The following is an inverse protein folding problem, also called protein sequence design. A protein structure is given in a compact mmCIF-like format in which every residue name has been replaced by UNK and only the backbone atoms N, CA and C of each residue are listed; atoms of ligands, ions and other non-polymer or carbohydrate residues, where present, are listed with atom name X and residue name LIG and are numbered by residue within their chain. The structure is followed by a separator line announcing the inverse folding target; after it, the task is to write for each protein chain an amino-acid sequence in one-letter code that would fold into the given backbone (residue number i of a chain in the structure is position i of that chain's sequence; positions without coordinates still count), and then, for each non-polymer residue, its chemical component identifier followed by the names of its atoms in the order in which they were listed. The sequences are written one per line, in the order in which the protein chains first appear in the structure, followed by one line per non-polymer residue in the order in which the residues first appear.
data_IF_669870129624
#
_entry.id   IF_669870129624
#
_cell.length_a   1.000
_cell.length_b   1.000
_cell.length_c   1.000
_cell.angle_alpha   90.00
_cell.angle_beta   90.00
_cell.angle_gamma   90.00
#
_symmetry.space_group_name_H-M   'P 1'
#
loop_
_entity.id
_entity.type
_entity.pdbx_description
1 polymer ?
#
# COMPACT_ATOMS: atom_id res chain seq x y z
N UNK A 1 11.07 -39.32 -4.03
CA UNK A 1 10.67 -39.07 -5.26
C UNK A 1 11.49 -37.54 -6.17
N UNK A 2 12.09 -37.78 -7.08
CA UNK A 2 12.09 -36.04 -7.47
C UNK A 2 11.01 -35.75 -7.93
N UNK A 3 10.68 -34.85 -7.74
CA UNK A 3 9.76 -32.88 -8.12
C UNK A 3 9.91 -33.43 -9.66
N UNK A 4 9.05 -33.65 -10.25
CA UNK A 4 9.19 -33.72 -11.68
C UNK A 4 8.35 -32.10 -12.37
N UNK A 5 9.66 -31.17 -12.41
CA UNK A 5 9.00 -29.80 -13.00
C UNK A 5 8.25 -29.84 -14.32
N UNK A 6 7.76 -29.55 -14.55
CA UNK A 6 6.43 -30.26 -16.00
C UNK A 6 6.52 -28.42 -16.23
N UNK A 7 6.48 -28.11 -17.88
CA UNK A 7 5.90 -26.60 -18.43
C UNK A 7 4.62 -26.57 -17.05
N UNK A 8 3.59 -27.51 -17.25
CA UNK A 8 2.44 -27.23 -17.05
C UNK A 8 2.24 -26.49 -15.07
N UNK A 9 3.14 -26.92 -14.49
CA UNK A 9 4.15 -26.47 -13.70
C UNK A 9 3.89 -25.12 -13.44
N UNK A 10 5.26 -24.89 -14.12
CA UNK A 10 5.59 -23.38 -14.34
C UNK A 10 5.17 -22.43 -14.79
N UNK A 11 3.78 -22.77 -15.82
CA UNK A 11 2.87 -21.76 -16.28
C UNK A 11 1.89 -21.36 -14.83
N UNK A 12 1.23 -22.74 -14.35
CA UNK A 12 0.42 -22.22 -13.13
C UNK A 12 1.08 -21.73 -12.31
N UNK A 13 2.57 -21.74 -11.82
CA UNK A 13 3.34 -20.75 -10.57
C UNK A 13 3.24 -19.57 -10.97
N UNK A 14 3.34 -19.28 -13.06
CA UNK A 14 3.67 -18.06 -13.39
C UNK A 14 2.36 -17.39 -13.08
N UNK A 15 0.90 -18.11 -13.65
CA UNK A 15 -0.21 -17.17 -13.42
C UNK A 15 -0.54 -16.63 -12.24
N UNK A 16 -0.42 -17.80 -11.05
CA UNK A 16 -0.34 -18.04 -9.84
C UNK A 16 0.11 -16.59 -9.37
N UNK A 17 1.54 -16.12 -9.74
CA UNK A 17 2.31 -14.81 -9.32
C UNK A 17 1.54 -13.36 -10.24
N UNK A 18 1.34 -13.62 -11.48
CA UNK A 18 0.81 -12.97 -12.11
C UNK A 18 -0.23 -12.09 -11.19
N UNK A 19 -1.05 -12.97 -11.05
CA UNK A 19 -2.40 -12.75 -10.29
C UNK A 19 -1.75 -12.26 -8.87
N UNK A 20 -1.22 -12.89 -7.67
CA UNK A 20 -0.64 -11.93 -6.62
C UNK A 20 0.01 -10.52 -7.00
N UNK A 21 0.31 -9.95 -8.41
CA UNK A 21 0.85 -9.17 -8.96
C UNK A 21 0.16 -7.79 -9.60
N UNK A 22 -1.40 -8.39 -9.76
CA UNK A 22 -2.40 -7.52 -10.08
C UNK A 22 -3.35 -7.72 -9.09
N UNK A 23 -3.29 -8.60 -7.72
CA UNK A 23 -3.43 -7.50 -6.44
C UNK A 23 -2.89 -7.01 -5.62
N UNK A 24 -1.90 -6.82 -5.61
CA UNK A 24 -0.76 -6.10 -5.19
C UNK A 24 -0.77 -4.65 -6.03
N UNK A 25 -1.03 -4.38 -7.15
CA UNK A 25 -1.21 -2.89 -8.18
C UNK A 25 -2.91 -2.53 -7.22
N UNK A 26 -3.54 -3.50 -7.62
CA UNK A 26 -4.88 -3.16 -6.64
C UNK A 26 -4.53 -2.63 -5.44
N UNK A 27 -4.38 -2.94 -4.57
CA UNK A 27 -3.85 -2.15 -3.47
C UNK A 27 -3.08 -0.95 -3.75
N UNK A 28 -2.39 -0.96 -4.17
CA UNK A 28 -1.78 0.25 -4.20
C UNK A 28 -2.34 1.36 -4.84
N UNK A 29 -3.93 0.97 -6.12
CA UNK A 29 -4.57 2.07 -6.40
C UNK A 29 -5.33 2.38 -5.17
N UNK A 30 -5.79 1.70 -3.86
CA UNK A 30 -6.23 2.00 -3.45
C UNK A 30 -5.80 2.71 -2.26
N UNK A 31 -4.34 2.74 -2.22
CA UNK A 31 -3.63 3.38 -1.41
C UNK A 31 -3.16 4.85 -1.86
N UNK A 32 -3.45 5.35 -3.33
CA UNK A 32 -3.22 6.51 -3.82
C UNK A 32 -4.80 7.09 -3.54
N UNK A 33 -5.93 6.06 -3.52
CA UNK A 33 -7.29 7.12 -3.53
C UNK A 33 -7.30 7.55 -1.87
N UNK A 34 -6.29 6.25 -0.58
CA UNK A 34 -6.43 6.82 0.81
C UNK A 34 -5.23 7.85 0.59
N UNK A 35 -4.16 8.10 0.03
CA UNK A 35 -3.69 9.46 0.39
C UNK A 35 -4.22 10.78 -0.21
N UNK A 36 -4.90 10.78 -1.15
CA UNK A 36 -5.47 11.66 -1.43
C UNK A 36 -6.63 12.08 -0.39
N UNK A 37 -7.63 11.26 -0.19
CA UNK A 37 -8.34 11.61 0.97
C UNK A 37 -7.56 12.20 2.35
N UNK A 38 -6.39 11.39 2.71
CA UNK A 38 -5.86 11.85 3.91
C UNK A 38 -5.29 13.45 3.41
N UNK A 39 -4.56 14.06 2.36
CA UNK A 39 -4.03 14.76 2.29
C UNK A 39 -5.30 15.80 2.19
N UNK A 40 -6.26 15.80 1.89
CA UNK A 40 -7.15 16.64 2.04
C UNK A 40 -7.86 17.19 3.11
N UNK A 41 -7.61 15.72 4.07
CA UNK A 41 -7.89 15.85 5.53
C UNK A 41 -7.11 17.04 6.45
N UNK A 42 -6.13 16.63 6.03
CA UNK A 42 -4.83 16.91 6.32
C UNK A 42 -4.98 18.54 5.84
N UNK A 43 -4.79 19.18 5.02
CA UNK A 43 -5.18 20.25 4.40
C UNK A 43 -6.32 20.77 5.26
N UNK A 44 -6.98 20.47 4.93
CA UNK A 44 -8.32 21.10 6.03
C UNK A 44 -8.21 21.25 7.35
N UNK A 45 -7.34 20.25 8.35
CA UNK A 45 -7.52 20.08 9.59
C UNK A 45 -6.33 21.46 9.91
N UNK A 46 -5.33 21.66 8.93
CA UNK A 46 -4.23 22.86 9.21
C UNK A 46 -4.50 24.21 8.89
N UNK A 47 -5.42 23.63 7.88
CA UNK A 47 -6.94 25.38 7.85
C UNK A 47 -7.21 26.05 8.85
N UNK A 48 -8.20 24.69 9.64
CA UNK A 48 -9.04 24.99 10.54
C UNK A 48 -8.10 25.18 11.97
N UNK A 49 -7.11 24.60 12.32
CA UNK A 49 -6.24 25.24 13.23
C UNK A 49 -4.74 26.65 12.53
N UNK A 50 -5.14 27.18 11.81
CA UNK A 50 -4.86 28.48 11.47
C UNK A 50 -5.39 29.56 11.90
N UNK A 51 -6.64 29.28 11.57
CA UNK A 51 -7.75 30.45 11.74
C UNK A 51 -8.52 30.55 13.34
N UNK A 52 -8.14 28.81 13.79
CA UNK A 52 -8.87 28.67 15.26
C UNK A 52 -7.58 29.16 16.74
N UNK A 53 -6.53 29.54 16.23
CA UNK A 53 -5.14 29.46 17.06
C UNK A 53 -5.68 29.46 18.74
N UNK A 54 -6.15 28.28 18.69
CA UNK A 54 -6.35 27.76 20.47
C UNK A 54 -5.61 27.04 20.69
N UNK A 55 -4.56 27.23 21.83
CA UNK A 55 -3.96 26.29 21.72
C UNK A 55 -4.21 24.51 22.70
N UNK A 56 -5.38 25.11 23.24
CA UNK A 56 -6.02 23.73 23.42
C UNK A 56 -7.14 22.90 22.70
N UNK A 57 -6.26 23.60 21.31
CA UNK A 57 -6.55 22.94 20.19
C UNK A 57 -5.84 21.23 20.08
N UNK A 58 -5.43 20.11 20.33
CA UNK A 58 -5.29 19.26 20.03
C UNK A 58 -6.28 17.86 20.56
N UNK A 59 -7.36 18.03 19.60
CA UNK A 59 -8.14 17.06 20.13
C UNK A 59 -7.71 16.11 19.62
N UNK A 60 -8.94 15.34 19.78
CA UNK A 60 -8.55 13.71 19.28
C UNK A 60 -8.31 13.06 17.77
N UNK A 61 -8.85 14.18 17.17
CA UNK A 61 -9.04 14.71 15.72
C UNK A 61 -7.28 14.26 14.92
N UNK A 62 -6.89 15.29 15.44
CA UNK A 62 -5.51 15.57 15.34
C UNK A 62 -4.69 14.49 15.91
N UNK A 63 -4.64 13.76 16.71
CA UNK A 63 -3.90 12.37 17.01
C UNK A 63 -4.38 11.06 16.11
N UNK A 64 -5.41 11.44 15.84
CA UNK A 64 -5.97 10.14 15.11
C UNK A 64 -5.68 10.64 13.95
N UNK A 65 -5.33 11.72 13.03
CA UNK A 65 -5.14 11.98 11.36
C UNK A 65 -3.69 11.55 11.79
N UNK A 66 -2.76 12.14 12.49
CA UNK A 66 -0.97 11.72 13.07
C UNK A 66 -1.07 10.17 12.65
N UNK A 67 -2.27 9.34 13.50
CA UNK A 67 -2.07 8.17 13.16
C UNK A 67 -2.58 7.39 12.14
N UNK A 68 -3.14 7.95 11.10
CA UNK A 68 -3.72 7.49 10.37
C UNK A 68 -2.32 7.59 9.23
N UNK A 69 -1.54 8.91 9.11
CA UNK A 69 -1.11 9.15 8.51
C UNK A 69 0.04 8.26 8.21
N UNK A 70 0.80 7.89 9.78
CA UNK A 70 1.45 7.07 10.14
C UNK A 70 1.28 5.84 9.38
N UNK A 71 0.02 5.09 9.47
CA UNK A 71 -0.57 3.57 9.13
C UNK A 71 -0.55 3.60 7.77
N UNK A 72 -0.80 4.98 6.99
CA UNK A 72 -0.71 4.86 5.77
C UNK A 72 0.72 4.76 5.45
N UNK A 73 1.96 5.57 6.05
CA UNK A 73 2.78 5.19 5.45
C UNK A 73 3.64 3.70 5.32
N UNK A 74 3.37 3.03 6.63
CA UNK A 74 4.03 1.73 6.97
C UNK A 74 3.06 0.92 6.16
N UNK A 75 2.09 1.07 5.73
CA UNK A 75 1.33 0.39 4.53
C UNK A 75 1.74 0.34 3.34
N UNK A 76 1.76 1.49 2.55
CA UNK A 76 2.86 1.54 1.46
C UNK A 76 3.90 1.21 1.33
N UNK A 77 4.97 1.40 2.48
CA UNK A 77 6.19 0.42 2.40
C UNK A 77 6.44 -0.92 2.19
N UNK A 78 5.01 -1.25 3.17
CA UNK A 78 4.38 -3.26 2.65
C UNK A 78 4.37 -3.41 1.57
N UNK A 79 3.51 -2.42 1.06
CA UNK A 79 3.31 -2.89 -0.40
C UNK A 79 3.99 -2.70 -1.59
N UNK A 80 4.79 -1.81 -1.70
CA UNK A 80 5.85 -1.44 -2.29
C UNK A 80 6.34 -2.29 -2.30
N UNK A 81 7.28 -3.44 -1.18
CA UNK A 81 8.01 -4.39 -0.90
C UNK A 81 7.70 -5.59 -1.43
N UNK A 82 6.27 -5.42 -1.15
CA UNK A 82 5.70 -7.04 -1.76
C UNK A 82 5.64 -7.00 -3.34
N UNK A 83 5.21 -5.53 -3.96
CA UNK A 83 5.16 -5.55 -4.96
C UNK A 83 6.67 -5.81 -5.73
N UNK A 84 7.26 -5.38 -4.83
CA UNK A 84 9.02 -6.04 -5.42
C UNK A 84 9.47 -6.74 -5.89
N UNK A 85 8.88 -7.82 -4.70
CA UNK A 85 9.32 -9.06 -4.07
C UNK A 85 8.25 -9.86 -5.35
N UNK A 86 7.49 -9.80 -5.62
CA UNK A 86 6.36 -10.06 -6.48
C UNK A 86 6.88 -9.75 -7.95
N UNK A 87 7.49 -8.85 -8.40
CA UNK A 87 8.18 -8.39 -9.79
C UNK A 87 9.24 -9.74 -9.83
N UNK A 88 10.17 -9.63 -8.88
CA UNK A 88 11.14 -10.61 -9.03
C UNK A 88 11.45 -11.82 -8.74
N UNK A 89 10.10 -12.68 -8.09
CA UNK A 89 9.16 -13.78 -8.52
C UNK A 89 8.81 -14.30 -9.77
N UNK A 90 8.19 -13.40 -10.95
CA UNK A 90 7.09 -13.13 -11.64
C UNK A 90 8.54 -13.30 -12.85
N UNK A 91 9.44 -12.13 -12.83
CA UNK A 91 10.95 -12.57 -13.69
C UNK A 91 11.74 -13.84 -13.59
N UNK A 92 11.82 -14.24 -12.35
CA UNK A 92 12.92 -15.53 -12.39
C UNK A 92 11.62 -17.04 -13.18
N UNK A 93 10.46 -16.69 -12.88
CA UNK A 93 9.78 -17.89 -13.43
C UNK A 93 9.40 -17.51 -15.02
N UNK A 94 9.73 -16.45 -15.35
CA UNK A 94 9.85 -16.36 -16.97
C UNK A 94 11.20 -17.25 -17.55
N UNK A 95 12.39 -17.02 -16.61
CA UNK A 95 13.56 -17.83 -17.18
C UNK A 95 12.99 -19.32 -17.23
#
# INVERSE_FOLDING_TARGET
MAHVITLETINWELAEAEESLANLYSQQRQLINWELELIARVETHNLLCQHVCNPAFPNNEHWQLEREVRQYHATKAEVDQAIKEALEEVERLQQ
#
